data_IF_133828507918
#
_entry.id   IF_133828507918
#
_cell.length_a   1.000
_cell.length_b   1.000
_cell.length_c   1.000
_cell.angle_alpha   90.00
_cell.angle_beta   90.00
_cell.angle_gamma   90.00
#
_symmetry.space_group_name_H-M   'P 1'
#
loop_
_entity.id
_entity.type
_entity.pdbx_description
1 polymer ?
#
# COMPACT_ATOMS: atom_id res chain seq x y z
N UNK A 1 -10.73 4.78 -7.94
CA UNK A 1 -9.56 5.84 -6.83
C UNK A 1 -9.61 7.26 -7.29
N UNK A 2 -9.34 7.90 -6.05
CA UNK A 2 -9.27 9.62 -6.38
C UNK A 2 -8.27 9.62 -6.96
N UNK A 3 -8.41 10.64 -8.19
CA UNK A 3 -6.86 10.50 -9.33
C UNK A 3 -6.26 11.61 -8.43
N UNK A 4 -6.61 12.59 -7.41
CA UNK A 4 -6.01 13.62 -6.60
C UNK A 4 -6.18 13.59 -4.81
N UNK A 5 -5.35 13.90 -4.38
CA UNK A 5 -5.23 13.70 -2.91
C UNK A 5 -4.63 14.76 -2.39
N UNK A 6 -4.68 15.95 -1.55
CA UNK A 6 -4.05 16.76 -1.01
C UNK A 6 -3.97 16.86 0.50
N UNK A 7 -2.52 16.95 0.91
CA UNK A 7 -2.51 16.67 2.18
C UNK A 7 -1.85 15.16 2.36
N UNK A 8 -1.01 15.02 1.18
CA UNK A 8 -1.19 13.39 1.45
C UNK A 8 -0.40 12.53 2.45
N UNK A 9 -1.43 11.74 3.50
CA UNK A 9 -0.30 10.86 4.40
C UNK A 9 0.10 9.59 3.48
N UNK A 10 1.37 9.70 3.18
CA UNK A 10 1.71 8.34 2.63
C UNK A 10 2.47 6.80 3.32
N UNK A 11 1.65 5.64 3.23
CA UNK A 11 2.03 4.66 3.78
C UNK A 11 3.17 3.95 3.03
N UNK A 12 4.76 3.59 3.25
CA UNK A 12 5.39 2.97 2.54
C UNK A 12 5.59 1.08 3.08
N UNK A 13 4.92 0.47 2.35
CA UNK A 13 4.74 -1.29 3.00
C UNK A 13 5.64 -1.95 1.89
N UNK A 14 6.65 -3.21 2.64
CA UNK A 14 7.19 -4.39 1.69
C UNK A 14 6.35 -5.52 2.04
N UNK A 15 4.98 -5.26 2.33
CA UNK A 15 4.45 -7.04 2.63
C UNK A 15 3.56 -6.54 1.42
N UNK A 16 2.56 -7.77 1.41
CA UNK A 16 1.56 -8.30 0.78
C UNK A 16 0.03 -7.67 1.57
N UNK A 17 -0.87 -7.23 0.81
CA UNK A 17 -2.18 -6.98 1.39
C UNK A 17 -2.88 -7.96 0.23
N UNK A 18 -2.88 -9.14 0.54
CA UNK A 18 -3.14 -10.54 -0.14
C UNK A 18 -4.05 -11.43 1.19
N UNK A 19 -4.96 -12.17 0.82
CA UNK A 19 -5.71 -13.44 1.94
C UNK A 19 -4.54 -14.08 1.90
N UNK A 20 -4.58 -14.02 3.60
CA UNK A 20 -3.16 -14.43 4.38
C UNK A 20 -3.45 -16.33 4.02
N UNK A 21 -2.83 -16.79 3.30
CA UNK A 21 -2.54 -18.35 3.35
C UNK A 21 -2.34 -18.86 4.91
N UNK A 22 -2.55 -20.51 4.76
CA UNK A 22 -1.84 -20.60 5.74
C UNK A 22 -0.57 -21.15 5.53
N UNK A 23 0.20 -21.13 6.86
CA UNK A 23 1.84 -20.95 6.70
C UNK A 23 2.08 -22.97 5.98
N UNK A 24 3.12 -22.96 5.36
CA UNK A 24 3.51 -24.36 4.64
C UNK A 24 3.48 -25.14 5.64
N UNK A 25 3.10 -26.26 5.92
CA UNK A 25 2.78 -27.38 7.08
C UNK A 25 1.78 -27.22 8.09
N UNK A 26 0.95 -26.38 7.79
CA UNK A 26 -0.31 -26.81 8.41
C UNK A 26 -1.62 -27.15 7.40
N UNK A 27 -1.63 -28.94 7.92
CA UNK A 27 -2.73 -29.23 7.26
C UNK A 27 -4.21 -28.71 7.90
N UNK A 28 -5.31 -28.47 6.96
CA UNK A 28 -6.25 -28.13 7.85
C UNK A 28 -7.34 -29.45 7.54
N UNK A 29 -7.53 -30.13 8.45
CA UNK A 29 -8.14 -31.57 8.29
C UNK A 29 -10.00 -31.23 8.51
N UNK A 30 -10.63 -30.46 7.27
CA UNK A 30 -11.90 -29.99 8.03
C UNK A 30 -12.74 -31.53 7.42
N UNK A 31 -13.85 -31.96 8.78
CA UNK A 31 -14.40 -32.95 8.62
C UNK A 31 -16.07 -32.18 7.88
N UNK A 32 -16.36 -31.14 8.39
CA UNK A 32 -17.54 -30.25 7.82
C UNK A 32 -17.20 -28.79 7.16
N UNK A 33 -18.44 -29.39 5.78
CA UNK A 33 -18.33 -27.87 4.74
C UNK A 33 -18.21 -26.51 5.33
N UNK A 34 -19.31 -26.62 6.45
CA UNK A 34 -19.41 -25.41 7.30
C UNK A 34 -18.49 -24.24 7.73
N UNK A 35 -17.07 -25.50 8.50
CA UNK A 35 -15.99 -25.00 8.93
C UNK A 35 -15.06 -24.50 7.59
N UNK A 36 -15.11 -25.16 6.64
CA UNK A 36 -14.39 -24.59 5.32
C UNK A 36 -14.73 -23.16 4.91
N UNK A 37 -16.28 -22.76 5.26
CA UNK A 37 -16.37 -21.54 4.71
C UNK A 37 -15.92 -20.54 5.68
N UNK A 38 -15.83 -20.58 6.83
CA UNK A 38 -15.35 -19.76 8.43
C UNK A 38 -14.35 -19.89 8.56
N UNK A 39 -13.31 -20.60 7.57
CA UNK A 39 -11.85 -20.30 7.43
C UNK A 39 -11.72 -19.77 6.70
N UNK A 40 -11.95 -19.63 5.22
CA UNK A 40 -11.87 -18.67 4.30
C UNK A 40 -12.52 -17.08 4.40
N UNK A 41 -13.76 -17.20 5.59
CA UNK A 41 -13.74 -16.14 5.57
C UNK A 41 -13.14 -15.06 6.54
N UNK A 42 -12.72 -16.00 7.64
CA UNK A 42 -11.38 -15.73 8.44
C UNK A 42 -10.23 -14.76 7.82
N UNK A 43 -9.90 -15.65 6.65
CA UNK A 43 -8.56 -15.37 6.12
C UNK A 43 -8.76 -13.98 5.57
N UNK A 44 -9.67 -13.71 5.25
CA UNK A 44 -10.35 -12.37 4.42
C UNK A 44 -10.49 -11.10 5.10
N UNK A 45 -11.17 -11.85 6.21
CA UNK A 45 -11.55 -10.78 7.87
C UNK A 45 -9.87 -9.92 7.71
N UNK A 46 -9.21 -10.80 8.40
CA UNK A 46 -7.40 -10.65 8.85
C UNK A 46 -6.95 -9.64 7.87
N UNK A 47 -7.20 -9.71 6.55
CA UNK A 47 -6.74 -8.80 5.77
C UNK A 47 -7.76 -7.03 5.46
N UNK A 48 -8.90 -7.81 6.16
CA UNK A 48 -9.63 -6.48 5.99
C UNK A 48 -9.10 -5.57 7.20
N UNK A 49 -9.40 -6.47 8.53
CA UNK A 49 -8.88 -5.81 9.68
C UNK A 49 -7.52 -4.81 9.45
N UNK A 50 -6.51 -5.66 9.08
CA UNK A 50 -5.31 -4.58 8.55
C UNK A 50 -5.24 -3.50 7.45
N UNK A 51 -6.29 -3.46 6.39
CA UNK A 51 -6.46 -2.35 5.91
C UNK A 51 -6.89 -1.12 6.72
N UNK A 52 -8.12 -1.48 7.48
CA UNK A 52 -8.78 -0.62 8.39
C UNK A 52 -7.93 0.05 9.41
N UNK A 53 -6.72 -0.78 10.07
CA UNK A 53 -5.86 -0.26 10.79
C UNK A 53 -4.59 0.84 10.08
N UNK A 54 -4.63 0.55 9.28
CA UNK A 54 -3.79 1.61 7.96
C UNK A 54 -4.82 2.93 7.36
N UNK A 55 -5.63 2.74 7.40
CA UNK A 55 -7.19 3.30 7.07
C UNK A 55 -7.40 4.52 8.11
N UNK A 56 -7.43 4.20 9.29
CA UNK A 56 -7.39 4.26 11.05
C UNK A 56 -6.44 5.46 11.36
N UNK A 57 -5.13 5.33 11.04
CA UNK A 57 -4.46 5.88 10.76
C UNK A 57 -4.23 7.17 10.54
N UNK A 58 -4.81 7.28 9.11
CA UNK A 58 -4.82 7.98 8.63
C UNK A 58 -4.63 8.25 7.06
N UNK A 59 -3.97 7.39 6.75
CA UNK A 59 -3.21 7.03 5.46
C UNK A 59 -4.28 7.02 4.48
N UNK A 60 -3.81 7.55 3.17
CA UNK A 60 -4.73 8.43 2.35
C UNK A 60 -3.89 7.53 0.75
N UNK A 61 -2.59 7.53 0.96
CA UNK A 61 -1.69 6.80 -0.18
C UNK A 61 -1.21 5.82 0.84
N UNK A 62 -1.32 4.69 -0.01
CA UNK A 62 -0.91 3.42 0.28
C UNK A 62 0.27 2.82 -0.80
N UNK A 63 1.25 2.64 -0.59
CA UNK A 63 2.77 2.44 -1.62
C UNK A 63 3.23 0.75 -1.32
N UNK A 64 2.98 -0.43 -1.94
CA UNK A 64 3.45 -1.29 -1.37
C UNK A 64 3.97 -1.53 -2.98
N UNK A 65 5.34 -2.96 -2.53
CA UNK A 65 5.78 -3.20 -2.85
C UNK A 65 5.70 -4.64 -4.22
N UNK A 66 4.89 -5.44 -2.94
CA UNK A 66 4.10 -6.60 -3.09
C UNK A 66 3.06 -6.22 -3.89
N UNK A 67 2.17 -7.48 -4.03
CA UNK A 67 0.78 -7.03 -4.62
C UNK A 67 -0.42 -6.94 -3.72
N UNK A 68 -1.51 -6.01 -4.60
CA UNK A 68 -2.48 -6.08 -3.43
C UNK A 68 -3.40 -7.49 -4.27
N UNK A 69 -4.33 -7.67 -3.22
CA UNK A 69 -5.64 -8.41 -4.16
C UNK A 69 -6.99 -7.71 -4.20
N UNK A 70 -7.91 -8.04 -5.05
CA UNK A 70 -8.98 -6.86 -5.59
C UNK A 70 -9.71 -6.87 -4.69
N UNK A 71 -10.07 -8.19 -4.20
CA UNK A 71 -11.16 -7.36 -2.45
C UNK A 71 -10.44 -6.37 -1.67
N UNK A 72 -9.22 -6.46 -1.36
CA UNK A 72 -8.36 -5.73 -0.78
C UNK A 72 -8.67 -4.17 -1.39
N UNK A 73 -8.36 -3.44 -2.56
CA UNK A 73 -8.20 -2.56 -3.45
C UNK A 73 -9.69 -1.99 -3.44
N UNK A 74 -11.06 -2.91 -3.12
CA UNK A 74 -12.28 -1.88 -3.04
C UNK A 74 -12.11 -1.65 -1.33
N UNK A 75 -11.56 -1.83 -0.60
CA UNK A 75 -11.69 -1.28 0.74
C UNK A 75 -11.01 0.57 0.41
N UNK A 76 -9.97 0.42 0.25
CA UNK A 76 -9.44 1.48 -0.27
C UNK A 76 -9.61 2.67 -0.91
N UNK A 77 -10.72 1.84 -2.23
CA UNK A 77 -11.65 2.73 -3.20
C UNK A 77 -12.66 3.03 -1.95
N UNK A 78 -13.44 2.57 -1.44
CA UNK A 78 -14.43 2.43 -0.23
C UNK A 78 -13.93 3.72 0.44
N UNK A 79 -12.89 3.70 1.31
CA UNK A 79 -12.11 4.30 2.41
C UNK A 79 -11.62 5.74 0.97
N UNK A 80 -11.61 5.98 0.01
CA UNK A 80 -11.19 7.43 -0.95
C UNK A 80 -9.55 7.07 -0.97
N UNK A 81 -9.11 6.24 -0.62
CA UNK A 81 -7.94 5.78 -0.13
C UNK A 81 -7.13 5.25 -1.91
N UNK A 82 -5.59 6.53 -2.13
CA UNK A 82 -4.70 5.67 -3.02
C UNK A 82 -4.22 4.55 -2.71
N UNK A 83 -4.28 3.33 -3.12
CA UNK A 83 -3.35 2.19 -3.22
C UNK A 83 -2.88 1.74 -4.83
N UNK A 84 -1.16 1.92 -4.49
CA UNK A 84 -0.52 1.38 -5.82
C UNK A 84 0.22 0.28 -5.33
N UNK A 85 -0.25 -0.45 -6.33
CA UNK A 85 0.67 -2.35 -6.01
C UNK A 85 1.94 -2.31 -7.03
N UNK A 86 2.91 -3.50 -6.53
CA UNK A 86 3.94 -3.57 -7.37
C UNK A 86 5.11 -2.30 -7.92
N UNK A 87 4.85 -1.37 -6.60
CA UNK A 87 5.76 -0.49 -6.77
C UNK A 87 7.56 -0.91 -6.41
N UNK A 88 8.62 -0.25 -7.64
CA UNK A 88 9.85 -0.98 -7.31
C UNK A 88 10.38 -0.27 -5.63
N UNK A 89 11.34 -1.25 -5.26
CA UNK A 89 11.60 -1.03 -3.84
C UNK A 89 12.59 0.07 -4.07
N UNK A 90 13.43 0.62 -5.22
CA UNK A 90 14.15 1.70 -5.04
C UNK A 90 13.62 2.94 -4.91
N UNK A 91 12.44 2.75 -5.77
CA UNK A 91 11.42 4.16 -5.95
C UNK A 91 11.11 4.08 -4.46
N UNK A 92 10.11 3.34 -3.82
CA UNK A 92 9.82 3.43 -2.76
C UNK A 92 10.55 3.62 -1.44
N UNK A 93 11.52 3.59 -1.08
CA UNK A 93 12.89 3.55 -0.18
C UNK A 93 13.21 5.27 -0.59
N UNK A 94 12.92 5.38 -2.16
CA UNK A 94 13.34 7.27 -2.30
C UNK A 94 12.11 8.23 -2.01
N UNK A 95 10.96 7.95 -2.21
CA UNK A 95 9.74 8.12 -2.05
C UNK A 95 9.80 8.45 -0.08
N UNK A 96 10.22 7.57 0.59
CA UNK A 96 10.00 7.27 2.03
C UNK A 96 11.04 8.14 2.43
N UNK A 97 12.20 8.36 2.06
CA UNK A 97 13.27 9.00 2.26
C UNK A 97 12.60 10.86 2.44
N UNK A 98 12.18 11.09 1.28
CA UNK A 98 11.91 12.18 0.51
C UNK A 98 10.71 12.74 1.30
N UNK A 99 9.43 11.79 1.56
CA UNK A 99 8.33 12.41 2.01
C UNK A 99 8.53 12.16 4.15
N UNK A 100 9.32 11.38 4.52
CA UNK A 100 9.82 11.18 6.28
C UNK A 100 8.88 9.69 6.33
N UNK A 101 8.44 8.85 5.20
CA UNK A 101 7.93 7.59 6.14
C UNK A 101 8.55 6.79 6.37
N UNK A 102 8.62 5.92 7.26
CA UNK A 102 9.41 4.44 7.65
C UNK A 102 8.48 3.36 6.66
N UNK A 103 10.04 3.07 6.18
CA UNK A 103 9.38 1.26 5.07
C UNK A 103 9.04 0.32 6.24
N UNK A 104 8.04 -0.07 6.11
CA UNK A 104 7.29 -0.92 7.13
C UNK A 104 7.38 -2.28 6.26
N UNK A 105 8.08 -3.54 6.81
CA UNK A 105 8.81 -4.97 6.64
C UNK A 105 7.51 -5.95 7.24
N UNK A 106 6.96 -5.47 8.38
CA UNK A 106 6.22 -6.35 8.88
C UNK A 106 4.99 -5.42 9.33
N UNK A 107 4.16 -6.34 9.87
CA UNK A 107 2.53 -5.41 10.84
C UNK A 107 2.95 -5.62 11.94
N UNK A 108 3.48 -6.33 12.66
CA UNK A 108 3.34 -6.52 14.03
C UNK A 108 4.34 -5.16 14.72
N UNK A 109 4.00 -4.76 15.59
CA UNK A 109 5.19 -4.17 16.64
C UNK A 109 5.46 -4.69 17.32
N UNK A 110 6.38 -4.06 18.20
CA UNK A 110 7.62 -4.78 19.19
C UNK A 110 6.94 -5.76 20.02
N UNK A 111 5.71 -5.40 20.29
CA UNK A 111 5.11 -5.98 21.83
C UNK A 111 4.22 -7.33 21.11
N UNK A 112 4.30 -7.44 19.60
CA UNK A 112 3.68 -8.75 18.50
C UNK A 112 1.87 -8.20 18.49
N UNK A 113 1.36 -7.31 18.26
CA UNK A 113 0.28 -6.79 18.74
C UNK A 113 0.22 -5.97 16.87
N UNK A 114 -0.64 -6.09 16.41
CA UNK A 114 -1.13 -5.73 14.55
C UNK A 114 -1.70 -4.27 15.07
N UNK A 115 -0.27 -3.14 15.15
CA UNK A 115 -0.74 -1.70 14.86
C UNK A 115 -0.07 -1.22 13.98
N UNK A 116 -0.61 0.06 13.50
CA UNK A 116 0.03 0.95 12.82
C UNK A 116 0.04 2.12 13.15
N UNK A 117 1.51 2.68 13.36
CA UNK A 117 1.47 4.08 14.50
C UNK A 117 1.09 4.97 13.30
N UNK A 118 0.90 5.93 13.40
CA UNK A 118 0.59 7.02 12.17
C UNK A 118 1.82 7.62 12.35
N UNK A 119 3.23 7.72 13.57
CA UNK A 119 4.66 8.02 13.28
C UNK A 119 5.06 7.40 11.77
N UNK A 120 4.84 6.42 11.82
CA UNK A 120 5.32 5.80 10.06
C UNK A 120 4.82 6.44 9.19
N UNK A 121 4.01 7.12 8.99
CA UNK A 121 3.63 7.89 8.03
C UNK A 121 4.25 8.90 7.30
N UNK A 122 4.54 9.40 6.07
CA UNK A 122 5.15 10.18 5.38
C UNK A 122 4.16 11.41 4.89
N UNK A 123 4.63 12.52 4.57
CA UNK A 123 3.56 13.84 4.63
C UNK A 123 4.31 14.30 2.74
N UNK A 124 3.29 14.16 2.48
CA UNK A 124 3.26 15.45 0.79
C UNK A 124 1.99 16.16 0.92
N UNK A 125 2.54 17.48 0.12
CA UNK A 125 1.53 18.27 -0.04
C UNK A 125 0.14 17.98 -1.36
N UNK A 126 1.16 16.93 -1.75
CA UNK A 126 0.27 15.96 -2.99
C UNK A 126 0.65 15.30 -3.85
N UNK A 127 -0.51 14.49 -4.07
CA UNK A 127 -0.63 12.79 -4.37
C UNK A 127 -1.45 12.75 -5.64
N UNK A 128 -0.95 12.74 -7.00
CA UNK A 128 -1.72 12.77 -8.40
C UNK A 128 -1.20 11.97 -9.53
N UNK A 129 -2.15 11.20 -9.90
CA UNK A 129 -2.01 10.24 -10.83
C UNK A 129 -2.85 11.48 -12.00
N UNK A 130 -1.49 11.14 -12.80
CA UNK A 130 -1.22 11.92 -13.98
C UNK A 130 -1.27 11.04 -15.14
N UNK A 131 -2.37 11.38 -16.22
CA UNK A 131 -1.60 10.57 -17.77
C UNK A 131 -0.92 11.26 -17.77
N UNK A 132 0.49 10.43 -18.36
CA UNK A 132 1.78 11.33 -19.46
C UNK A 132 1.89 10.69 -20.22
N UNK A 133 1.28 10.96 -21.83
CA UNK A 133 1.25 10.07 -22.98
C UNK A 133 0.58 9.09 -22.67
N UNK A 134 0.86 7.88 -22.82
CA UNK A 134 -0.07 6.69 -22.97
C UNK A 134 0.10 6.51 -21.58
N UNK A 135 0.70 6.63 -20.38
CA UNK A 135 1.12 5.50 -19.45
C UNK A 135 0.55 6.54 -18.14
N UNK A 136 -0.15 6.26 -17.26
CA UNK A 136 -0.94 6.92 -16.03
C UNK A 136 0.15 6.51 -15.15
N UNK A 137 0.72 7.59 -14.51
CA UNK A 137 2.28 8.08 -13.54
C UNK A 137 1.60 8.72 -11.94
N UNK A 138 2.13 8.81 -11.22
CA UNK A 138 2.00 8.45 -9.76
C UNK A 138 2.87 10.04 -9.76
N UNK A 139 2.44 11.42 -9.18
CA UNK A 139 3.57 12.29 -9.16
C UNK A 139 3.13 12.51 -7.52
N UNK A 140 4.40 12.41 -6.79
CA UNK A 140 4.36 12.79 -5.30
C UNK A 140 4.50 14.12 -5.71
N UNK A 141 4.13 15.25 -4.95
CA UNK A 141 4.64 17.04 -4.67
C UNK A 141 4.60 17.21 -3.48
N UNK A 142 5.49 18.21 -3.09
CA UNK A 142 5.57 18.81 -2.16
C UNK A 142 5.94 17.99 -1.02
N UNK A 143 7.26 17.11 -1.01
CA UNK A 143 7.60 16.42 -0.05
C UNK A 143 8.37 17.00 1.44
N UNK A 144 7.91 16.48 2.74
CA UNK A 144 7.95 17.37 3.78
C UNK A 144 9.63 17.47 3.90
N UNK A 145 10.11 16.47 4.17
CA UNK A 145 11.17 15.95 4.73
C UNK A 145 12.92 16.38 3.62
N UNK A 146 12.55 15.80 2.91
CA UNK A 146 13.63 16.67 1.37
C UNK A 146 13.45 16.80 0.32
N UNK A 147 14.01 18.21 -0.40
CA UNK A 147 13.79 18.31 -2.18
C UNK A 147 14.37 16.78 -3.04
N UNK A 148 13.39 16.15 -3.30
CA UNK A 148 13.44 15.70 -4.14
C UNK A 148 12.76 15.70 -5.77
N UNK A 149 13.57 15.66 -7.02
CA UNK A 149 13.68 16.09 -8.45
C UNK A 149 13.51 14.79 -9.53
N UNK A 150 12.37 14.20 -9.81
CA UNK A 150 12.33 13.86 -11.11
C UNK A 150 12.26 13.87 -12.55
N UNK A 151 12.55 13.51 -13.01
CA UNK A 151 12.95 13.93 -14.82
C UNK A 151 12.02 13.36 -15.37
N UNK A 152 11.09 12.88 -16.00
CA UNK A 152 10.38 11.99 -17.28
C UNK A 152 10.47 12.69 -18.52
N UNK A 153 11.81 11.92 -18.81
CA UNK A 153 12.52 12.02 -20.41
C UNK A 153 11.18 11.53 -21.41
N UNK A 154 11.12 12.06 -22.34
CA UNK A 154 10.28 11.99 -23.63
C UNK A 154 11.00 11.67 -25.20
N UNK A 155 10.78 10.67 -25.70
CA UNK A 155 11.44 10.60 -27.17
C UNK A 155 10.56 9.99 -28.16
N UNK A 156 11.08 9.69 -29.51
CA UNK A 156 10.32 9.00 -30.63
C UNK A 156 10.19 7.88 -30.18
N UNK A 157 11.10 7.12 -29.64
CA UNK A 157 10.94 5.62 -29.19
C UNK A 157 12.17 5.58 -27.87
N UNK A 158 11.89 4.03 -28.02
CA UNK A 158 13.28 3.63 -27.09
C UNK A 158 14.84 3.49 -26.63
N UNK A 159 15.28 3.93 -27.98
CA UNK A 159 16.01 3.64 -28.56
C UNK A 159 17.05 4.96 -28.93
N UNK A 160 16.79 6.35 -28.61
CA UNK A 160 17.27 7.12 -29.37
C UNK A 160 17.65 7.94 -27.97
#
# INVERSE_FOLDING_TARGET
>A
MPTKVMAAKIACLDFNLQKTKMQMGVQVLVSDTRELEKIRQRESDITKERIEKILKAGANVVLTIKGIDDMSLKYFVEAGAIAVRRVRKEDLRHVAKATGATMLSTFADMEGEETFDPSFLGHADEVVEERIADDDVILVKGTKNTSAVSIILRGANDYC
#
